data_IF_676488224396
#
_entry.id   IF_676488224396
#
_cell.length_a   1.000
_cell.length_b   1.000
_cell.length_c   1.000
_cell.angle_alpha   90.00
_cell.angle_beta   90.00
_cell.angle_gamma   90.00
#
_symmetry.space_group_name_H-M   'P 1'
#
loop_
_entity.id
_entity.type
_entity.pdbx_description
1 polymer ?
#
# COMPACT_ATOMS: atom_id res chain seq x y z
N UNK A 1 4.87 -5.29 -20.38
CA UNK A 1 4.83 -5.54 -19.16
C UNK A 1 5.58 -4.73 -18.21
N UNK A 2 4.96 -3.79 -17.61
CA UNK A 2 6.00 -2.89 -16.82
C UNK A 2 6.41 -3.68 -15.70
N UNK A 3 8.03 -3.97 -15.88
CA UNK A 3 8.81 -4.91 -14.94
C UNK A 3 9.84 -4.12 -13.61
N UNK A 4 9.36 -2.91 -13.41
CA UNK A 4 9.87 -2.00 -12.73
C UNK A 4 8.79 -1.12 -11.97
N UNK A 5 9.17 -0.42 -10.47
CA UNK A 5 8.30 0.36 -9.61
C UNK A 5 7.67 1.16 -10.47
N UNK A 6 6.66 1.40 -9.69
CA UNK A 6 5.59 2.68 -10.36
C UNK A 6 5.01 3.04 -9.04
N UNK A 7 4.59 4.13 -9.51
CA UNK A 7 3.12 4.97 -8.43
C UNK A 7 2.28 4.54 -9.37
N UNK A 8 0.91 3.98 -8.46
CA UNK A 8 0.12 3.52 -8.58
C UNK A 8 -1.19 4.30 -7.94
N UNK A 9 -2.58 5.27 -8.52
CA UNK A 9 -3.04 5.79 -7.86
C UNK A 9 -3.86 4.73 -6.91
N UNK A 10 -4.21 4.96 -5.46
CA UNK A 10 -4.87 3.99 -4.16
C UNK A 10 -6.63 3.43 -4.75
N UNK A 11 -6.99 4.08 -5.90
CA UNK A 11 -8.39 4.10 -6.20
C UNK A 11 -8.12 2.92 -7.30
N UNK A 12 -7.04 2.51 -7.79
CA UNK A 12 -6.80 1.43 -8.93
C UNK A 12 -6.38 0.12 -8.47
N UNK A 13 -6.15 -0.03 -6.89
CA UNK A 13 -5.60 -1.00 -5.96
C UNK A 13 -7.02 -1.72 -5.22
N UNK A 14 -7.30 -3.31 -5.67
CA UNK A 14 -8.07 -3.84 -5.00
C UNK A 14 -7.92 -5.09 -4.03
N UNK A 15 -7.91 -4.55 -2.72
CA UNK A 15 -7.26 -5.45 -1.32
C UNK A 15 -8.74 -6.69 -1.14
N UNK A 16 -8.24 -7.81 -1.12
CA UNK A 16 -8.99 -8.76 -1.26
C UNK A 16 -9.09 -9.21 0.21
N UNK A 17 -8.53 -9.16 1.30
CA UNK A 17 -8.21 -9.58 2.44
C UNK A 17 -8.52 -8.08 3.62
N UNK A 18 -9.07 -8.26 4.78
CA UNK A 18 -9.28 -7.44 5.78
C UNK A 18 -7.67 -7.18 6.75
N UNK A 19 -7.33 -6.00 6.83
CA UNK A 19 -6.72 -5.41 7.75
C UNK A 19 -6.94 -5.46 9.31
N UNK A 20 -6.03 -5.61 10.11
CA UNK A 20 -5.97 -4.89 11.40
C UNK A 20 -6.13 -4.10 11.58
N UNK A 21 -6.56 -3.14 12.48
CA UNK A 21 -6.80 -1.55 12.47
C UNK A 21 -5.39 -1.36 13.48
N UNK A 22 -5.13 -1.74 14.48
CA UNK A 22 -4.23 -1.96 15.47
C UNK A 22 -3.05 -1.84 14.65
N UNK A 23 -2.63 -2.83 13.64
CA UNK A 23 -1.64 -3.35 13.20
C UNK A 23 -1.22 -1.49 11.90
N UNK A 24 -2.45 -1.71 11.60
CA UNK A 24 -2.51 -0.53 10.77
C UNK A 24 -2.03 0.38 11.23
N UNK A 25 -2.39 1.13 12.67
CA UNK A 25 -2.20 2.49 13.30
C UNK A 25 -0.94 2.35 13.65
N UNK A 26 0.21 1.12 14.22
CA UNK A 26 1.23 1.57 14.97
C UNK A 26 1.78 1.42 13.67
N UNK A 27 1.93 0.66 12.23
CA UNK A 27 2.63 0.86 11.13
C UNK A 27 2.67 2.46 10.33
N UNK A 28 1.32 3.20 10.59
CA UNK A 28 1.21 4.28 9.96
C UNK A 28 2.20 5.36 10.79
N UNK A 29 2.39 4.93 12.16
CA UNK A 29 3.66 5.88 12.80
C UNK A 29 4.94 5.77 12.58
N UNK A 30 4.98 4.61 12.52
CA UNK A 30 6.46 3.89 11.95
C UNK A 30 6.75 4.71 10.40
N UNK A 31 5.36 4.64 9.30
CA UNK A 31 6.02 5.32 8.17
C UNK A 31 6.19 6.85 8.08
N UNK A 32 5.17 7.40 9.02
CA UNK A 32 5.79 8.90 9.48
C UNK A 32 7.02 9.23 10.29
N UNK A 33 7.70 8.38 11.14
CA UNK A 33 8.70 8.55 12.01
C UNK A 33 9.62 8.41 11.02
N UNK A 34 9.71 7.01 10.02
CA UNK A 34 10.92 6.92 9.14
C UNK A 34 10.93 7.77 8.05
N UNK A 35 10.14 8.55 7.41
CA UNK A 35 9.57 9.77 6.19
C UNK A 35 9.68 8.68 4.91
N UNK A 36 9.07 7.62 5.32
CA UNK A 36 9.70 6.75 4.33
C UNK A 36 8.90 5.57 4.39
N UNK A 37 7.70 4.98 3.41
CA UNK A 37 7.22 3.62 2.90
C UNK A 37 8.77 2.62 2.15
N UNK A 38 8.73 1.70 3.57
CA UNK A 38 10.13 0.64 3.00
C UNK A 38 10.25 -0.16 1.97
N UNK A 39 9.07 -0.99 1.89
CA UNK A 39 8.50 -1.54 0.90
C UNK A 39 7.22 -1.56 -0.14
N UNK A 40 7.11 -1.59 -1.10
CA UNK A 40 5.90 -1.63 -1.82
C UNK A 40 5.15 -2.61 -1.84
N UNK A 41 3.95 -1.95 -2.19
CA UNK A 41 2.99 -2.98 -2.35
C UNK A 41 2.98 -4.10 -3.56
N UNK A 42 2.77 -5.07 -3.44
CA UNK A 42 2.69 -6.13 -4.50
C UNK A 42 1.37 -6.56 -5.16
N UNK A 43 1.31 -6.58 -6.25
CA UNK A 43 -0.11 -6.33 -7.54
C UNK A 43 0.17 -7.51 -8.10
N UNK A 44 -1.17 -7.63 -8.91
CA UNK A 44 -0.84 -8.37 -9.84
C UNK A 44 -0.89 -7.09 -11.18
N UNK A 45 -0.54 -7.95 -12.52
CA UNK A 45 -0.24 -6.95 -13.35
C UNK A 45 -1.26 -6.83 -14.45
N UNK A 46 -2.20 -7.76 -14.24
CA UNK A 46 -4.08 -7.38 -14.84
C UNK A 46 -4.88 -6.79 -14.50
N UNK A 47 -4.97 -6.78 -13.17
CA UNK A 47 -6.45 -6.60 -12.16
C UNK A 47 -6.16 -5.49 -10.95
N UNK A 48 -4.66 -5.63 -10.86
CA UNK A 48 -4.41 -4.59 -9.56
C UNK A 48 -4.83 -5.03 -8.49
N UNK A 49 -4.90 -6.23 -8.67
CA UNK A 49 -5.57 -7.14 -6.96
C UNK A 49 -3.93 -7.26 -6.20
N UNK A 50 -4.40 -6.42 -4.86
CA UNK A 50 -3.09 -6.47 -4.07
C UNK A 50 -2.99 -8.20 -3.17
N UNK A 51 -1.82 -8.56 -3.70
CA UNK A 51 -1.18 -10.19 -3.37
C UNK A 51 -0.20 -9.83 -2.10
N UNK A 52 0.21 -8.60 -1.53
CA UNK A 52 1.18 -8.19 -0.43
C UNK A 52 0.81 -7.03 -0.21
N UNK A 53 0.89 -6.58 1.08
CA UNK A 53 0.87 -5.17 1.32
C UNK A 53 -0.52 -4.13 1.88
N UNK A 54 -1.66 -5.15 2.11
CA UNK A 54 -3.01 -4.67 2.56
C UNK A 54 -2.90 -3.72 3.54
N UNK A 55 -2.00 -4.13 4.68
CA UNK A 55 -1.36 -3.11 5.46
C UNK A 55 -0.97 -1.75 5.35
N UNK A 56 -0.07 -1.87 4.14
CA UNK A 56 0.42 -1.04 3.32
C UNK A 56 -0.94 0.03 3.12
N UNK A 57 -1.36 -0.37 2.13
CA UNK A 57 -2.30 0.51 1.19
C UNK A 57 -3.41 0.78 2.54
N UNK A 58 -3.75 0.35 3.40
CA UNK A 58 -4.52 0.73 4.51
C UNK A 58 -3.63 1.70 5.21
N UNK A 59 -2.76 2.16 5.43
CA UNK A 59 -1.51 3.33 5.73
C UNK A 59 -1.36 4.17 5.22
N UNK A 60 -1.52 3.90 3.92
CA UNK A 60 -1.75 5.21 2.36
C UNK A 60 -2.90 5.59 2.59
N UNK A 61 -3.59 5.35 2.86
CA UNK A 61 -5.13 5.76 2.98
C UNK A 61 -5.29 6.59 4.26
N UNK A 62 -4.65 5.94 5.28
CA UNK A 62 -5.06 6.65 6.70
C UNK A 62 -4.06 8.06 6.65
N UNK A 63 -2.64 7.79 5.59
CA UNK A 63 -2.31 8.96 5.79
C UNK A 63 -2.65 10.22 4.64
N UNK A 64 -3.81 9.11 4.24
CA UNK A 64 -4.36 10.86 2.71
C UNK A 64 -3.62 10.58 1.79
N UNK A 65 -2.53 9.72 1.27
CA UNK A 65 -1.60 9.27 0.49
C UNK A 65 -2.22 9.31 -0.92
N UNK A 66 -2.02 10.19 -2.20
CA UNK A 66 -3.04 9.61 -3.54
C UNK A 66 -2.19 8.34 -4.25
N UNK A 67 -1.18 7.95 -4.02
CA UNK A 67 -0.22 6.90 -4.21
C UNK A 67 0.53 6.05 -3.48
N UNK A 68 1.04 4.51 -3.85
CA UNK A 68 1.95 3.97 -3.47
C UNK A 68 2.58 3.46 -4.59
N UNK A 69 3.68 3.04 -4.02
CA UNK A 69 5.08 2.09 -5.02
C UNK A 69 4.15 1.04 -5.36
N UNK A 70 3.95 0.51 -6.21
CA UNK A 70 3.53 -1.05 -6.47
C UNK A 70 5.03 -1.73 -6.93
#
# INVERSE_FOLDING_TARGET
MQLGPTLVDLSELHPHEATNPNRVKKSAHMHVRWGAMRARVVVDGKDRLVLDGHHRLAVAHRLGLRCVPV
#
